data_IF_132634373582
#
_entry.id   IF_132634373582
#
_cell.length_a   1.000
_cell.length_b   1.000
_cell.length_c   1.000
_cell.angle_alpha   90.00
_cell.angle_beta   90.00
_cell.angle_gamma   90.00
#
_symmetry.space_group_name_H-M   'P 1'
#
loop_
_entity.id
_entity.type
_entity.pdbx_description
1 polymer ?
#
# COMPACT_ATOMS: atom_id res chain seq x y z
N UNK A 1 -76.69 -7.88 16.09
CA UNK A 1 -75.72 -7.34 17.15
C UNK A 1 -74.70 -7.50 17.23
N UNK A 2 -73.88 -6.46 16.46
CA UNK A 2 -72.63 -6.37 16.11
C UNK A 2 -71.40 -6.78 17.68
N UNK A 3 -70.15 -7.47 16.86
CA UNK A 3 -69.36 -7.07 17.64
C UNK A 3 -68.08 -7.57 16.76
N UNK A 4 -67.93 -5.93 16.51
CA UNK A 4 -66.55 -5.96 15.86
C UNK A 4 -65.03 -6.25 16.06
N UNK A 5 -64.44 -7.09 15.82
CA UNK A 5 -63.02 -7.57 16.41
C UNK A 5 -62.04 -6.51 15.66
N UNK A 6 -61.62 -6.12 16.55
CA UNK A 6 -60.12 -4.84 15.85
C UNK A 6 -59.11 -6.14 16.16
N UNK A 7 -58.13 -6.47 14.86
CA UNK A 7 -56.72 -7.34 15.18
C UNK A 7 -56.22 -6.41 14.83
N UNK A 8 -55.33 -5.93 15.98
CA UNK A 8 -53.98 -5.57 16.01
C UNK A 8 -53.07 -6.01 15.55
N UNK A 9 -52.38 -6.04 14.37
CA UNK A 9 -51.50 -6.27 13.63
C UNK A 9 -50.49 -5.48 14.22
N UNK A 10 -49.81 -6.13 14.78
CA UNK A 10 -48.38 -5.78 15.60
C UNK A 10 -47.11 -6.12 14.45
N UNK A 11 -47.12 -5.40 13.54
CA UNK A 11 -45.80 -5.02 12.90
C UNK A 11 -44.45 -5.71 12.99
N UNK A 12 -43.86 -6.64 13.26
CA UNK A 12 -42.37 -6.88 14.02
C UNK A 12 -41.33 -6.39 12.79
N UNK A 13 -41.25 -4.80 13.11
CA UNK A 13 -40.05 -4.60 12.59
C UNK A 13 -38.74 -5.26 13.08
N UNK A 14 -38.25 -6.03 12.47
CA UNK A 14 -36.83 -6.63 12.45
C UNK A 14 -36.23 -5.89 12.13
N UNK A 15 -35.64 -5.61 13.01
CA UNK A 15 -34.32 -4.02 12.76
C UNK A 15 -32.86 -4.62 12.44
N UNK A 16 -32.70 -5.24 11.35
CA UNK A 16 -31.70 -5.84 10.82
C UNK A 16 -30.21 -4.20 10.95
N UNK A 17 -30.00 -4.77 12.13
CA UNK A 17 -28.44 -3.59 12.11
C UNK A 17 -27.72 -4.61 11.77
N UNK A 18 -27.23 -3.81 9.51
CA UNK A 18 -26.21 -3.86 9.62
C UNK A 18 -24.95 -3.92 10.12
N UNK A 19 -24.20 -4.39 10.66
CA UNK A 19 -22.85 -4.10 10.82
C UNK A 19 -22.30 -3.54 10.00
N UNK A 20 -22.37 -2.32 9.74
CA UNK A 20 -21.47 -1.37 8.52
C UNK A 20 -20.09 -1.29 9.26
N UNK A 21 -19.24 -1.96 9.35
CA UNK A 21 -18.06 -1.99 9.62
C UNK A 21 -17.66 -0.84 9.08
N UNK A 22 -17.14 -0.02 9.72
CA UNK A 22 -16.49 1.48 8.83
C UNK A 22 -14.93 0.85 8.37
N UNK A 23 -15.39 0.75 7.21
CA UNK A 23 -14.13 0.64 6.17
C UNK A 23 -13.29 2.44 5.94
N UNK A 24 -13.69 2.87 6.80
CA UNK A 24 -13.03 4.62 6.68
C UNK A 24 -11.89 4.71 7.83
N UNK A 25 -11.57 3.39 8.29
CA UNK A 25 -10.68 3.58 9.73
C UNK A 25 -9.39 3.10 8.35
N UNK A 26 -9.05 2.43 7.57
CA UNK A 26 -8.17 2.07 6.69
C UNK A 26 -7.98 2.95 6.20
N UNK A 27 -9.01 3.77 4.95
CA UNK A 27 -8.87 4.89 4.33
C UNK A 27 -8.17 6.09 4.71
N UNK A 28 -8.40 6.65 6.33
CA UNK A 28 -7.73 7.60 6.95
C UNK A 28 -6.32 7.58 6.95
N UNK A 29 -5.83 6.46 7.52
CA UNK A 29 -4.03 5.91 7.82
C UNK A 29 -3.58 6.39 6.58
N UNK A 30 -4.06 5.96 5.18
CA UNK A 30 -3.89 6.15 3.95
C UNK A 30 -4.07 7.74 3.06
N UNK A 31 -4.44 7.90 3.35
CA UNK A 31 -4.74 9.45 3.38
C UNK A 31 -3.67 11.01 4.19
N UNK A 32 -3.92 10.53 5.61
CA UNK A 32 -3.09 11.46 6.51
C UNK A 32 -1.49 10.98 5.78
N UNK A 33 -1.41 9.54 5.39
CA UNK A 33 -0.03 9.21 5.03
C UNK A 33 0.39 9.57 3.75
N UNK A 34 -0.10 9.79 3.05
CA UNK A 34 -0.63 10.53 2.18
C UNK A 34 -0.08 12.49 2.18
N UNK A 35 -1.15 12.59 2.90
CA UNK A 35 -0.77 14.12 3.07
C UNK A 35 0.55 14.82 3.84
N UNK A 36 1.08 14.08 4.78
CA UNK A 36 2.36 14.04 5.14
C UNK A 36 3.62 14.14 4.92
N UNK A 37 3.19 13.08 3.96
CA UNK A 37 4.87 13.05 3.03
C UNK A 37 4.79 13.80 1.90
N UNK A 38 3.91 14.29 1.17
CA UNK A 38 3.15 15.45 -0.31
C UNK A 38 3.88 16.40 0.90
N UNK A 39 3.26 16.65 1.98
CA UNK A 39 3.99 18.08 2.68
C UNK A 39 5.39 18.25 2.91
N UNK A 40 6.16 16.90 3.06
CA UNK A 40 7.33 16.54 3.59
C UNK A 40 8.54 16.66 2.24
N UNK A 41 8.04 16.31 0.88
CA UNK A 41 8.46 15.59 0.15
C UNK A 41 8.04 17.32 -0.79
N UNK A 42 7.13 17.82 -0.40
CA UNK A 42 6.92 19.33 -1.37
C UNK A 42 8.05 20.55 -0.56
N UNK A 43 8.55 20.08 0.64
CA UNK A 43 9.33 21.04 1.48
C UNK A 43 10.68 20.70 0.92
N UNK A 44 10.88 19.23 0.71
CA UNK A 44 11.88 19.07 0.47
C UNK A 44 12.53 18.89 -1.09
N UNK A 45 11.75 18.76 -2.26
CA UNK A 45 11.81 18.82 -3.67
C UNK A 45 10.91 19.51 -4.43
N UNK A 46 9.99 20.46 -3.59
CA UNK A 46 9.15 21.43 -4.46
C UNK A 46 8.18 20.10 -4.98
N UNK A 47 7.25 20.80 -6.00
CA UNK A 47 6.08 19.87 -6.47
C UNK A 47 6.22 18.04 -6.49
N UNK A 48 7.63 18.06 -7.56
CA UNK A 48 7.34 16.69 -8.10
C UNK A 48 7.79 15.72 -7.07
N UNK A 49 8.72 16.51 -5.56
CA UNK A 49 8.90 16.15 -4.22
C UNK A 49 7.18 15.47 -3.49
N UNK A 50 6.42 16.81 -3.54
CA UNK A 50 4.86 16.30 -2.91
C UNK A 50 4.45 15.39 -3.25
N UNK A 51 4.14 14.83 -4.86
CA UNK A 51 3.52 13.81 -5.51
C UNK A 51 4.72 12.57 -5.01
N UNK A 52 5.75 12.37 -5.49
CA UNK A 52 6.78 11.32 -4.28
C UNK A 52 6.09 10.76 -3.55
N UNK A 53 6.71 12.01 -2.39
CA UNK A 53 6.36 12.14 -0.46
C UNK A 53 5.15 11.51 -0.50
N UNK A 54 4.04 12.08 -1.32
CA UNK A 54 2.25 11.77 -1.30
C UNK A 54 2.00 10.24 -1.29
N UNK A 55 2.71 9.80 -2.65
CA UNK A 55 2.52 8.26 -2.51
C UNK A 55 3.40 7.43 -2.01
N UNK A 56 5.13 7.53 -1.58
CA UNK A 56 5.48 6.74 -0.11
C UNK A 56 4.54 7.17 1.07
N UNK A 57 4.18 7.93 1.23
CA UNK A 57 3.22 8.29 2.58
C UNK A 57 2.03 7.39 2.30
N UNK A 58 1.08 7.32 1.45
CA UNK A 58 0.17 6.93 1.08
C UNK A 58 -0.08 4.91 1.62
N UNK A 59 1.31 4.63 1.04
CA UNK A 59 1.97 3.35 1.20
C UNK A 59 2.11 3.02 2.61
N UNK A 60 3.03 4.21 3.57
CA UNK A 60 3.34 3.97 4.45
C UNK A 60 2.43 3.95 5.68
N UNK A 61 0.96 4.45 5.25
CA UNK A 61 0.20 5.00 6.20
C UNK A 61 -1.03 3.59 5.96
N UNK A 62 -0.29 2.69 5.11
CA UNK A 62 -1.56 1.44 5.36
C UNK A 62 -0.90 0.72 6.05
N UNK A 63 -1.38 -0.09 6.93
CA UNK A 63 -0.74 -1.07 7.83
C UNK A 63 0.56 -2.34 6.83
N UNK A 64 0.98 -2.40 7.11
CA UNK A 64 2.05 -3.16 6.51
C UNK A 64 3.09 -3.07 5.27
N UNK A 65 2.06 -1.49 4.18
CA UNK A 65 2.66 -1.37 3.30
C UNK A 65 2.29 -2.24 2.38
N UNK A 66 3.10 -2.13 1.00
CA UNK A 66 2.55 -3.13 0.03
C UNK A 66 2.29 -4.28 0.18
N UNK A 67 3.57 -5.12 1.01
CA UNK A 67 3.58 -6.72 1.42
C UNK A 67 3.45 -6.46 2.52
N UNK A 68 2.30 -7.18 3.20
CA UNK A 68 2.21 -7.28 4.72
C UNK A 68 3.11 -7.78 5.84
N UNK A 69 3.22 -7.71 6.97
CA UNK A 69 4.17 -8.38 7.74
C UNK A 69 4.33 -9.53 7.77
N UNK A 70 3.58 -10.45 7.30
CA UNK A 70 3.98 -11.99 7.57
C UNK A 70 4.54 -12.31 5.77
N UNK A 71 3.94 -11.29 4.77
CA UNK A 71 4.91 -11.53 3.32
C UNK A 71 6.00 -11.40 3.10
N UNK A 72 6.62 -10.54 3.77
CA UNK A 72 7.48 -10.00 3.50
C UNK A 72 9.08 -11.38 4.08
N UNK A 73 8.89 -12.25 4.92
CA UNK A 73 9.79 -13.05 4.45
C UNK A 73 9.84 -13.79 3.60
N UNK A 74 8.96 -14.30 3.37
CA UNK A 74 8.24 -15.44 2.13
C UNK A 74 9.27 -14.29 1.05
N UNK A 75 8.27 -13.03 0.44
CA UNK A 75 8.95 -12.17 -0.43
C UNK A 75 10.33 -12.53 -0.76
N UNK A 76 10.89 -12.06 0.30
CA UNK A 76 12.45 -12.42 0.39
C UNK A 76 13.16 -12.99 -0.40
N UNK A 77 12.43 -14.27 0.26
CA UNK A 77 12.98 -16.21 0.52
C UNK A 77 12.88 -16.26 -1.35
N UNK A 78 11.12 -15.87 -1.99
CA UNK A 78 11.29 -15.84 -3.51
C UNK A 78 12.34 -14.95 -4.39
N UNK A 79 12.82 -13.60 -3.99
CA UNK A 79 13.59 -12.92 -4.61
C UNK A 79 15.01 -13.31 -4.80
N UNK A 80 15.20 -14.06 -3.06
CA UNK A 80 16.64 -14.79 -3.38
C UNK A 80 16.40 -16.18 -3.91
N UNK A 81 15.73 -16.98 -4.17
CA UNK A 81 15.92 -18.21 -5.00
C UNK A 81 15.38 -17.57 -6.55
N UNK A 82 15.20 -16.59 -7.00
CA UNK A 82 15.33 -16.20 -8.40
C UNK A 82 16.17 -15.51 -8.84
N UNK A 83 17.26 -15.69 -7.98
CA UNK A 83 18.77 -15.63 -8.21
C UNK A 83 19.02 -14.27 -8.92
N UNK A 84 18.08 -12.87 -8.42
CA UNK A 84 18.05 -11.62 -9.15
C UNK A 84 19.22 -10.88 -9.01
N UNK A 85 19.91 -10.63 -9.83
CA UNK A 85 21.09 -9.88 -9.97
C UNK A 85 20.68 -8.76 -9.12
N UNK A 86 21.79 -8.27 -7.93
CA UNK A 86 21.71 -7.39 -7.34
C UNK A 86 22.33 -5.53 -7.54
N UNK A 87 21.71 -4.89 -7.85
CA UNK A 87 22.41 -3.92 -8.52
C UNK A 87 23.30 -2.92 -6.95
N UNK A 88 24.06 -2.41 -7.60
CA UNK A 88 24.92 -1.82 -5.94
C UNK A 88 24.42 -0.03 -6.17
N UNK A 89 23.64 0.21 -5.30
CA UNK A 89 23.56 1.80 -5.14
C UNK A 89 24.18 2.44 -4.05
N UNK A 90 25.14 3.23 -4.41
CA UNK A 90 25.92 4.12 -3.87
C UNK A 90 25.00 4.93 -2.45
N UNK A 91 23.53 5.09 -2.90
CA UNK A 91 22.66 6.02 -1.73
C UNK A 91 22.49 5.00 -0.66
N UNK A 92 21.72 5.69 0.66
CA UNK A 92 21.28 5.38 1.26
C UNK A 92 19.71 4.09 0.54
N UNK A 93 19.26 3.30 0.39
CA UNK A 93 18.00 2.50 0.25
C UNK A 93 16.87 2.37 1.20
N UNK A 94 16.14 3.67 1.06
CA UNK A 94 15.40 4.11 1.49
C UNK A 94 14.02 4.08 1.15
N UNK A 95 12.39 4.21 1.34
CA UNK A 95 11.10 4.74 0.87
C UNK A 95 11.40 6.02 0.65
N UNK A 96 10.41 6.36 -1.18
CA UNK A 96 10.81 7.60 -1.52
C UNK A 96 12.12 8.37 -2.50
N UNK A 97 12.78 7.09 -2.32
CA UNK A 97 14.35 7.54 -3.20
C UNK A 97 13.73 7.04 -5.01
N UNK A 98 14.49 8.06 -5.26
CA UNK A 98 13.83 7.84 -6.88
C UNK A 98 14.99 7.02 -7.44
N UNK A 99 15.01 6.00 -8.25
CA UNK A 99 16.18 4.90 -8.24
C UNK A 99 16.58 5.81 -10.17
N UNK A 100 17.63 5.17 -10.44
CA UNK A 100 18.62 5.78 -11.97
C UNK A 100 17.62 4.90 -12.80
N UNK A 101 17.56 5.64 -14.54
CA UNK A 101 16.48 5.03 -14.97
C UNK A 101 17.44 3.87 -15.92
N UNK A 102 19.15 3.97 -15.77
CA UNK A 102 19.40 2.45 -16.75
C UNK A 102 20.56 2.08 -15.66
N UNK A 103 20.58 0.69 -15.90
CA UNK A 103 21.31 -0.36 -14.76
C UNK A 103 20.50 -1.09 -14.05
N UNK A 104 19.43 -0.80 -13.77
CA UNK A 104 18.41 -1.16 -12.56
C UNK A 104 17.31 -1.93 -13.50
N UNK A 105 17.31 -3.38 -13.26
CA UNK A 105 16.37 -4.42 -13.91
C UNK A 105 15.21 -4.62 -12.76
N UNK A 106 13.74 -4.35 -13.42
CA UNK A 106 12.19 -4.17 -12.53
C UNK A 106 12.00 -5.50 -13.40
N UNK A 107 11.86 -6.02 -12.04
CA UNK A 107 10.82 -7.50 -11.97
C UNK A 107 9.09 -7.43 -11.90
N UNK A 108 8.13 -8.22 -12.47
CA UNK A 108 7.08 -7.99 -12.04
C UNK A 108 6.67 -8.35 -10.54
N UNK A 109 5.74 -7.88 -9.96
CA UNK A 109 5.48 -8.84 -8.94
C UNK A 109 4.61 -9.81 -8.83
N UNK A 110 4.88 -10.89 -8.45
CA UNK A 110 4.06 -12.05 -8.59
C UNK A 110 2.81 -12.25 -7.94
N UNK A 111 2.01 -12.69 -8.63
CA UNK A 111 0.46 -12.23 -8.35
C UNK A 111 -0.26 -12.47 -7.19
N UNK A 112 0.57 -13.75 -6.55
CA UNK A 112 -0.12 -13.75 -4.81
C UNK A 112 0.21 -12.82 -4.02
N UNK A 113 0.99 -11.76 -4.50
CA UNK A 113 1.19 -10.51 -3.50
C UNK A 113 -0.04 -8.94 -4.11
N UNK A 114 -0.64 -10.01 -4.74
CA UNK A 114 -1.64 -8.92 -5.12
C UNK A 114 -1.14 -7.40 -5.45
N UNK A 115 0.22 -7.20 -5.85
CA UNK A 115 0.50 -5.76 -6.16
C UNK A 115 0.79 -5.54 -7.49
N UNK A 116 -0.26 -5.44 -8.80
CA UNK A 116 0.27 -5.49 -9.97
C UNK A 116 0.69 -4.39 -9.91
N UNK A 117 -0.08 -3.10 -9.79
CA UNK A 117 1.15 -1.38 -10.21
C UNK A 117 2.33 -1.47 -9.88
N UNK A 118 2.79 -2.45 -9.21
CA UNK A 118 4.16 -2.21 -8.77
C UNK A 118 4.88 -3.42 -9.58
N UNK A 119 6.53 -2.68 -9.30
CA UNK A 119 7.87 -3.90 -9.61
C UNK A 119 8.60 -3.71 -8.62
N UNK A 120 9.13 -4.67 -8.42
CA UNK A 120 10.37 -5.29 -7.15
C UNK A 120 11.44 -5.56 -8.30
N UNK A 121 13.17 -4.65 -7.64
CA UNK A 121 14.08 -5.20 -7.52
C UNK A 121 14.94 -5.37 -6.64
N UNK A 122 16.47 -5.64 -6.78
CA UNK A 122 17.15 -6.51 -5.51
C UNK A 122 18.18 -5.15 -5.66
N UNK A 123 18.28 -4.61 -4.80
CA UNK A 123 19.35 -3.34 -4.40
C UNK A 123 19.91 -3.66 -3.20
N UNK A 124 21.64 -3.63 -3.26
CA UNK A 124 22.59 -3.68 -1.85
C UNK A 124 22.01 -5.01 -0.76
N UNK A 125 21.04 -6.07 -1.69
CA UNK A 125 21.09 -7.57 -1.04
C UNK A 125 19.49 -7.21 -0.42
N UNK A 126 18.81 -6.18 -0.67
CA UNK A 126 17.96 -5.98 -0.13
C UNK A 126 16.51 -5.82 -1.62
N UNK A 127 15.67 -6.22 -1.14
CA UNK A 127 14.14 -6.38 -2.05
C UNK A 127 14.25 -5.18 -1.87
N UNK A 128 13.46 -4.39 -3.09
CA UNK A 128 12.76 -3.02 -2.74
C UNK A 128 11.66 -3.60 -3.50
N UNK A 129 9.94 -2.60 -3.09
CA UNK A 129 8.88 -2.34 -4.20
C UNK A 129 9.10 -1.00 -4.84
N UNK A 130 8.84 -0.61 -5.93
CA UNK A 130 8.80 0.31 -6.69
C UNK A 130 7.99 0.60 -7.54
N UNK A 131 7.45 1.73 -7.72
CA UNK A 131 6.48 1.86 -8.09
C UNK A 131 6.96 2.73 -9.90
N UNK A 132 6.16 1.51 -10.73
CA UNK A 132 7.35 1.82 -12.11
C UNK A 132 7.17 3.51 -12.77
N UNK A 133 6.06 3.42 -12.36
CA UNK A 133 5.97 5.43 -13.39
C UNK A 133 7.06 6.43 -12.57
N UNK A 134 7.35 6.28 -11.51
CA UNK A 134 7.62 7.15 -11.21
C UNK A 134 9.34 6.58 -10.49
N UNK A 135 9.73 5.42 -10.29
CA UNK A 135 10.62 4.67 -10.08
C UNK A 135 11.28 4.72 -8.83
N UNK A 136 10.25 5.44 -7.75
CA UNK A 136 10.48 5.54 -6.33
C UNK A 136 10.11 4.21 -5.84
N UNK A 137 11.29 4.34 -5.22
CA UNK A 137 11.43 2.93 -3.96
C UNK A 137 10.04 3.27 -2.92
N UNK A 138 9.01 2.53 -2.71
CA UNK A 138 7.94 2.90 -1.83
C UNK A 138 7.63 1.68 -0.76
N UNK A 139 8.38 0.64 -0.48
CA UNK A 139 8.84 -0.03 0.61
C UNK A 139 9.93 -0.90 0.14
N UNK A 140 11.35 -1.24 1.60
CA UNK A 140 12.01 -1.77 1.58
C UNK A 140 11.40 -3.40 2.16
N UNK A 141 11.98 -4.18 1.52
CA UNK A 141 11.69 -5.62 2.29
C UNK A 141 13.12 -6.33 3.27
N UNK A 142 12.41 -5.82 4.65
CA UNK A 142 13.55 -6.44 5.22
C UNK A 142 13.27 -7.94 6.25
#
# INVERSE_FOLDING_TARGET
MQVKSTAKVFGSIALLAALTLPLSAQAQGTIQGAERGAAQGGRDAGPVGAVIGGTVGAVAGTVGGILGVQDRPRFRTYVVQQRVPSYTYANEVRAGVVLPETGVTYYEMPAEYNAPAYRYTYINERPVIVDPRTRTIVQVVE
#
